data_IF_751452624685
#
_entry.id   IF_751452624685
#
_cell.length_a   1.000
_cell.length_b   1.000
_cell.length_c   1.000
_cell.angle_alpha   90.00
_cell.angle_beta   90.00
_cell.angle_gamma   90.00
#
_symmetry.space_group_name_H-M   'P 1'
#
loop_
_entity.id
_entity.type
_entity.pdbx_description
1 polymer ?
#
# COMPACT_ATOMS: atom_id res chain seq x y z
N UNK A 1 -2.21 0.38 26.77
CA UNK A 1 -1.45 0.00 26.35
C UNK A 1 -1.19 1.20 24.98
N UNK A 2 0.16 1.19 24.35
CA UNK A 2 0.20 1.84 23.33
C UNK A 2 -0.13 0.55 22.15
N UNK A 3 -1.35 1.27 20.87
CA UNK A 3 -1.40 0.85 20.03
C UNK A 3 -0.69 1.18 18.90
N UNK A 4 0.40 0.14 19.17
CA UNK A 4 1.40 -0.47 18.06
C UNK A 4 0.38 -0.59 16.83
N UNK A 5 1.02 0.70 15.93
CA UNK A 5 0.48 0.39 14.55
C UNK A 5 1.58 0.07 13.40
N UNK A 6 1.69 -0.55 12.97
CA UNK A 6 2.57 -0.73 11.36
C UNK A 6 2.17 0.21 10.75
N UNK A 7 3.01 0.67 9.92
CA UNK A 7 2.98 1.61 8.53
C UNK A 7 3.56 0.57 7.34
N UNK A 8 2.95 0.51 6.21
CA UNK A 8 2.85 -0.22 5.28
C UNK A 8 3.38 0.55 4.66
N UNK A 9 4.67 1.40 3.47
CA UNK A 9 4.56 2.04 2.67
C UNK A 9 4.76 1.12 1.33
N UNK A 10 3.79 1.23 0.64
CA UNK A 10 3.99 0.58 -0.61
C UNK A 10 3.98 1.41 -1.92
N UNK A 11 4.93 1.03 -2.78
CA UNK A 11 5.63 1.88 -3.75
C UNK A 11 4.66 1.22 -4.91
N UNK A 12 3.94 1.63 -5.73
CA UNK A 12 2.89 1.32 -6.61
C UNK A 12 3.90 1.93 -8.15
N UNK A 13 4.20 1.04 -8.98
CA UNK A 13 4.63 1.33 -10.47
C UNK A 13 3.21 1.96 -11.30
N UNK A 14 3.74 3.07 -11.58
CA UNK A 14 2.22 3.29 -12.80
C UNK A 14 1.65 2.69 -13.42
N UNK A 15 2.64 1.67 -14.41
CA UNK A 15 2.14 0.65 -14.87
C UNK A 15 1.34 -0.10 -14.45
N UNK A 16 1.10 -0.57 -13.35
CA UNK A 16 -0.40 -1.06 -12.66
C UNK A 16 -1.12 -0.39 -12.91
N UNK A 17 -1.80 0.93 -13.32
CA UNK A 17 -2.76 1.33 -13.67
C UNK A 17 -2.98 0.98 -15.09
N UNK A 18 -2.28 0.45 -16.00
CA UNK A 18 -2.41 0.39 -17.22
C UNK A 18 -1.36 1.52 -18.47
N UNK A 19 -1.92 1.67 -19.66
CA UNK A 19 -0.76 2.17 -20.72
C UNK A 19 -0.57 3.75 -19.95
N UNK A 20 -1.56 4.72 -19.88
CA UNK A 20 -1.53 5.80 -19.17
C UNK A 20 -1.55 6.05 -17.68
N UNK A 21 -1.03 4.93 -17.03
CA UNK A 21 -1.10 4.99 -15.48
C UNK A 21 -0.08 6.05 -15.35
N UNK A 22 1.09 6.46 -15.73
CA UNK A 22 1.94 7.46 -15.47
C UNK A 22 0.95 9.08 -15.75
N UNK A 23 -0.30 9.19 -15.60
CA UNK A 23 -1.02 10.61 -15.75
C UNK A 23 -2.06 10.44 -14.65
N UNK A 24 -2.06 9.15 -13.72
CA UNK A 24 -2.76 8.95 -13.26
C UNK A 24 -2.48 8.39 -11.75
N UNK A 25 -1.43 8.07 -11.85
CA UNK A 25 -0.37 7.40 -10.64
C UNK A 25 -0.70 8.36 -9.32
N UNK A 26 -0.28 9.56 -9.41
CA UNK A 26 -0.20 10.28 -8.63
C UNK A 26 -1.59 11.08 -7.79
N UNK A 27 -2.74 10.71 -8.76
CA UNK A 27 -3.99 11.36 -7.72
C UNK A 27 -4.76 10.01 -7.62
N UNK A 28 -4.29 8.22 -8.43
CA UNK A 28 -4.86 7.65 -7.18
C UNK A 28 -3.99 7.69 -5.98
N UNK A 29 -2.91 7.91 -5.95
CA UNK A 29 -1.80 7.61 -4.90
C UNK A 29 -2.97 8.74 -3.66
N UNK A 30 -2.65 9.42 -3.66
CA UNK A 30 -3.64 10.53 -2.86
C UNK A 30 -5.10 10.26 -2.59
N UNK A 31 -5.89 9.65 -3.53
CA UNK A 31 -7.26 9.16 -3.19
C UNK A 31 -7.10 7.98 -2.19
N UNK A 32 -6.68 6.88 -2.54
CA UNK A 32 -5.81 5.64 -2.02
C UNK A 32 -5.74 5.78 -0.23
N UNK A 33 -5.08 6.39 -0.09
CA UNK A 33 -4.85 6.93 0.78
C UNK A 33 -5.64 7.45 1.99
N UNK A 34 -6.43 8.35 1.54
CA UNK A 34 -7.64 8.63 2.32
C UNK A 34 -8.89 7.31 2.45
N UNK A 35 -8.35 6.64 2.14
CA UNK A 35 -9.13 4.93 2.04
C UNK A 35 -8.76 4.49 3.60
N UNK A 36 -9.48 3.90 4.56
CA UNK A 36 -8.81 2.77 5.43
C UNK A 36 -9.17 1.97 4.97
N UNK A 37 -7.94 1.03 5.18
CA UNK A 37 -7.72 -0.54 4.85
C UNK A 37 -8.05 -1.02 6.06
N UNK A 38 -8.84 -2.59 5.64
CA UNK A 38 -9.08 -3.80 6.39
C UNK A 38 -9.04 -3.79 7.96
N UNK A 39 -7.69 -3.62 8.20
CA UNK A 39 -6.48 -3.94 9.27
C UNK A 39 -6.44 -2.70 9.98
N UNK A 40 -7.16 -2.32 11.28
CA UNK A 40 -6.98 -1.27 11.77
C UNK A 40 -6.07 -0.96 12.61
N UNK A 41 -4.43 -2.65 12.74
CA UNK A 41 -3.17 -2.42 13.40
C UNK A 41 -2.12 -2.10 12.12
N UNK A 42 -2.78 -1.77 10.88
CA UNK A 42 -2.06 -1.35 9.79
C UNK A 42 -2.01 0.23 9.29
N UNK A 43 -1.77 1.21 9.01
CA UNK A 43 -1.45 2.05 8.31
C UNK A 43 -0.63 1.95 7.32
N UNK A 44 -1.77 2.05 6.05
CA UNK A 44 -0.97 2.05 4.23
C UNK A 44 -0.74 3.34 3.73
N UNK A 45 0.46 3.30 3.27
CA UNK A 45 1.05 4.68 2.77
C UNK A 45 1.34 4.02 1.47
N UNK A 46 0.59 4.38 0.18
CA UNK A 46 0.35 4.11 -1.29
C UNK A 46 1.46 5.28 -1.69
N UNK A 47 2.52 5.34 -2.23
CA UNK A 47 3.18 6.27 -3.33
C UNK A 47 3.69 5.58 -4.31
N UNK A 48 3.55 6.55 -5.14
CA UNK A 48 4.03 6.49 -6.89
C UNK A 48 5.65 5.69 -6.29
N UNK A 49 5.83 4.35 -7.86
CA UNK A 49 7.56 4.47 -7.75
C UNK A 49 7.54 4.68 -9.05
N UNK A 50 8.42 5.56 -9.48
CA UNK A 50 9.12 5.91 -10.83
C UNK A 50 10.70 5.58 -11.21
N UNK A 51 10.98 5.65 -9.38
CA UNK A 51 12.48 5.05 -9.51
C UNK A 51 12.08 3.33 -9.19
N UNK A 52 12.97 2.10 -9.65
CA UNK A 52 12.62 0.73 -9.48
C UNK A 52 14.28 0.61 -8.13
N UNK A 53 14.80 0.94 -8.50
CA UNK A 53 16.08 0.84 -7.71
C UNK A 53 15.37 0.80 -6.30
N UNK A 54 14.28 1.44 -5.81
CA UNK A 54 13.66 1.78 -4.43
C UNK A 54 12.63 0.39 -4.45
N UNK A 55 12.88 0.02 -2.57
CA UNK A 55 12.27 -1.16 -2.56
C UNK A 55 10.61 -0.92 -3.03
N UNK A 56 10.01 -1.80 -3.34
CA UNK A 56 8.30 -2.09 -3.43
C UNK A 56 7.59 -1.75 -1.94
N UNK A 57 8.30 -2.42 -1.01
CA UNK A 57 7.62 -2.82 0.22
C UNK A 57 9.17 -2.25 0.94
N UNK A 58 8.08 -0.86 1.92
CA UNK A 58 8.99 -0.95 3.49
C UNK A 58 8.00 -0.52 4.48
N UNK A 59 8.62 -0.86 5.55
CA UNK A 59 8.00 -1.35 6.89
C UNK A 59 8.33 -0.32 7.91
N UNK A 60 7.14 0.14 8.48
CA UNK A 60 7.55 1.30 9.15
C UNK A 60 7.29 1.00 10.91
N UNK A 61 7.72 1.58 12.13
CA UNK A 61 7.28 1.57 13.94
C UNK A 61 7.67 2.79 13.72
N UNK A 62 6.70 3.75 13.97
CA UNK A 62 6.67 5.06 15.34
C UNK A 62 7.98 5.92 13.98
N UNK A 63 7.33 5.99 12.65
CA UNK A 63 7.97 6.54 11.65
C UNK A 63 9.63 6.04 11.73
N UNK A 64 9.71 5.12 12.18
CA UNK A 64 11.95 4.30 11.89
C UNK A 64 11.19 3.26 10.76
N UNK A 65 12.08 3.02 10.13
CA UNK A 65 11.91 1.76 8.61
C UNK A 65 12.62 0.70 9.97
N UNK A 66 11.74 -0.21 9.48
CA UNK A 66 11.82 -2.01 10.40
C UNK A 66 12.61 -2.95 9.29
N UNK A 67 13.13 -3.70 9.40
CA UNK A 67 13.46 -4.90 8.93
C UNK A 67 11.90 -5.80 8.59
N UNK A 68 11.53 -6.45 7.40
CA UNK A 68 10.74 -7.70 7.28
C UNK A 68 10.83 -8.47 8.33
N UNK A 69 11.60 -9.02 8.76
CA UNK A 69 11.67 -9.69 10.44
C UNK A 69 11.16 -8.94 11.63
N UNK A 70 11.40 -7.54 11.57
CA UNK A 70 10.97 -6.83 12.63
C UNK A 70 8.92 -6.64 12.74
N UNK A 71 8.66 -6.24 11.64
CA UNK A 71 7.32 -6.12 10.63
C UNK A 71 6.92 -7.08 11.30
N UNK A 72 7.24 -8.82 10.95
CA UNK A 72 6.85 -9.81 11.10
C UNK A 72 6.35 -10.39 12.19
N UNK A 73 7.28 -9.76 13.57
CA UNK A 73 7.19 -10.39 14.97
C UNK A 73 5.93 -8.84 15.32
N UNK A 74 5.38 -7.62 14.78
CA UNK A 74 4.55 -6.63 15.17
C UNK A 74 3.30 -7.19 14.50
N UNK A 75 3.32 -8.21 13.25
CA UNK A 75 2.08 -8.30 13.05
C UNK A 75 1.31 -10.29 13.35
N UNK A 76 2.39 -10.75 14.30
CA UNK A 76 2.05 -11.90 14.70
C UNK A 76 1.35 -11.64 16.03
N UNK A 77 1.96 -10.11 16.85
CA UNK A 77 0.47 -9.86 16.99
C UNK A 77 -1.30 -9.79 17.15
N UNK A 78 -1.34 -9.71 15.99
CA UNK A 78 -2.83 -9.85 15.53
C UNK A 78 -2.87 -11.19 14.73
N UNK A 79 -2.01 -12.41 14.67
CA UNK A 79 -2.16 -13.24 14.04
C UNK A 79 -1.72 -13.34 12.68
N UNK A 80 -1.20 -12.43 11.80
CA UNK A 80 -0.19 -11.94 10.57
C UNK A 80 1.14 -12.66 10.76
N UNK A 81 1.67 -12.60 9.17
CA UNK A 81 2.68 -12.74 8.74
C UNK A 81 2.63 -11.36 7.31
N UNK A 82 3.75 -11.43 7.62
CA UNK A 82 4.53 -9.97 6.65
C UNK A 82 3.35 -10.68 5.31
N UNK A 83 3.73 -12.13 4.85
CA UNK A 83 3.33 -12.47 3.72
C UNK A 83 2.03 -12.46 3.23
N UNK A 84 1.47 -12.29 4.66
CA UNK A 84 -0.21 -12.61 4.71
C UNK A 84 -1.01 -10.98 4.31
N UNK A 85 -0.37 -10.33 4.78
CA UNK A 85 -0.23 -8.88 5.12
C UNK A 85 -0.36 -8.20 3.57
N UNK A 86 0.87 -8.14 2.76
CA UNK A 86 0.68 -8.19 1.90
C UNK A 86 0.20 -8.47 0.29
N UNK A 87 -0.38 -9.87 0.72
CA UNK A 87 -1.40 -10.59 0.00
C UNK A 87 -2.72 -9.52 0.05
N UNK A 88 -2.71 -9.55 0.96
CA UNK A 88 -4.10 -8.75 1.94
C UNK A 88 -3.79 -7.04 0.87
N UNK A 89 -2.80 -6.66 1.22
CA UNK A 89 -2.62 -5.05 0.51
C UNK A 89 -2.85 -5.22 -0.60
N UNK A 90 -2.11 -6.34 -1.39
CA UNK A 90 -2.28 -6.28 -3.33
C UNK A 90 -3.60 -6.60 -3.73
N UNK A 91 -4.58 -7.40 -2.96
CA UNK A 91 -5.53 -7.77 -3.38
C UNK A 91 -6.57 -6.44 -2.99
N UNK A 92 -6.50 -5.65 -2.34
CA UNK A 92 -7.13 -4.11 -1.91
C UNK A 92 -6.59 -2.97 -2.90
N UNK A 93 -5.60 -3.44 -3.13
CA UNK A 93 -4.45 -2.24 -4.55
C UNK A 93 -5.16 -2.75 -5.51
N UNK A 94 -5.21 -4.01 -6.38
CA UNK A 94 -5.83 -4.42 -7.33
C UNK A 94 -7.10 -3.70 -7.39
N UNK A 95 -8.05 -4.25 -6.74
CA UNK A 95 -9.08 -3.85 -6.70
C UNK A 95 -9.48 -2.43 -6.80
N UNK A 96 -9.00 -1.96 -5.93
CA UNK A 96 -8.81 0.27 -5.61
C UNK A 96 -8.59 0.60 -7.47
N UNK A 97 -7.11 -0.22 -7.89
CA UNK A 97 -6.92 0.14 -9.45
C UNK A 97 -7.97 -0.18 -10.31
N UNK A 98 -8.53 -1.63 -10.19
CA UNK A 98 -10.08 -1.34 -11.63
C UNK A 98 -10.87 -0.28 -10.89
N UNK A 99 -11.43 0.09 -9.79
CA UNK A 99 -12.42 0.70 -9.83
C UNK A 99 -11.85 2.42 -10.21
N UNK A 100 -11.06 2.83 -9.84
CA UNK A 100 -10.40 3.94 -10.11
C UNK A 100 -10.24 4.18 -11.67
N UNK A 101 -9.64 2.95 -12.73
CA UNK A 101 -9.65 3.19 -13.91
C UNK A 101 -11.17 3.50 -14.65
N UNK A 102 -12.06 2.32 -13.91
CA UNK A 102 -12.96 2.64 -14.35
C UNK A 102 -13.76 3.84 -14.84
N UNK A 103 -13.89 4.33 -13.19
CA UNK A 103 -14.32 5.57 -13.19
C UNK A 103 -14.08 6.56 -14.08
N UNK A 104 -12.53 6.65 -13.95
CA UNK A 104 -11.98 7.21 -15.40
C UNK A 104 -12.32 7.38 -16.83
N UNK A 105 -12.19 6.06 -17.42
CA UNK A 105 -12.79 5.63 -18.45
C UNK A 105 -14.66 6.42 -18.40
N UNK A 106 -14.85 6.12 -17.78
CA UNK A 106 -16.76 6.90 -17.42
C UNK A 106 -16.83 8.19 -17.83
N UNK A 107 -15.87 8.59 -17.26
CA UNK A 107 -15.66 10.35 -17.03
C UNK A 107 -15.07 11.15 -18.00
N UNK A 108 -14.42 10.13 -18.85
CA UNK A 108 -13.82 10.71 -20.16
C UNK A 108 -14.34 10.71 -21.53
#
# INVERSE_FOLDING_TARGET
MSNIKLMIRFRLEPGCLGPTGADYVEDFCRLINKVDFSYPFVALNVIPRYDKSLPEWEFLLNDKLISENQADRVLELHNFTVESIEEAVDEFITLKVEQFMTSVRKNS
#
